data_IF_171416041742
#
_entry.id   IF_171416041742
#
_cell.length_a   1.000
_cell.length_b   1.000
_cell.length_c   1.000
_cell.angle_alpha   90.00
_cell.angle_beta   90.00
_cell.angle_gamma   90.00
#
_symmetry.space_group_name_H-M   'P 1'
#
loop_
_entity.id
_entity.type
_entity.pdbx_description
1 polymer ?
#
# COMPACT_ATOMS: atom_id res chain seq x y z
N UNK A 1 -17.82 0.27 11.65
CA UNK A 1 -16.83 0.19 12.36
C UNK A 1 -16.43 1.91 12.91
N UNK A 2 -15.94 2.11 14.01
CA UNK A 2 -15.49 3.67 13.98
C UNK A 2 -14.05 3.13 14.32
N UNK A 3 -13.14 4.32 13.71
CA UNK A 3 -11.75 4.54 13.43
C UNK A 3 -11.42 5.47 13.81
N UNK A 4 -10.23 5.27 15.30
CA UNK A 4 -10.13 7.14 15.68
C UNK A 4 -9.10 8.04 14.37
N UNK A 5 -9.20 8.79 14.22
CA UNK A 5 -8.89 9.48 13.36
C UNK A 5 -7.35 9.79 13.70
N UNK A 6 -6.06 9.59 12.53
CA UNK A 6 -5.23 9.91 12.32
C UNK A 6 -4.70 10.96 13.60
N UNK A 7 -3.42 11.06 14.25
CA UNK A 7 -2.63 11.95 14.84
C UNK A 7 -2.65 13.00 13.96
N UNK A 8 -2.65 14.13 14.41
CA UNK A 8 -2.28 15.72 14.06
C UNK A 8 -0.97 15.57 12.87
N UNK A 9 -0.66 16.09 12.00
CA UNK A 9 0.72 15.89 11.01
C UNK A 9 1.13 14.28 10.08
N UNK A 10 0.12 13.30 10.81
CA UNK A 10 0.23 11.82 10.38
C UNK A 10 -0.21 12.01 8.79
N UNK A 11 0.03 11.11 7.78
CA UNK A 11 -1.22 10.64 6.74
C UNK A 11 -2.45 10.11 7.75
N UNK A 12 -3.57 11.21 6.84
CA UNK A 12 -5.26 10.81 7.27
C UNK A 12 -5.29 8.98 7.07
N UNK A 13 -4.47 8.85 6.11
CA UNK A 13 -5.12 7.53 5.63
C UNK A 13 -4.06 6.45 6.00
N UNK A 14 -2.93 6.85 6.67
CA UNK A 14 -2.23 6.03 7.11
C UNK A 14 -1.89 5.87 8.55
N UNK A 15 -2.30 6.97 9.35
CA UNK A 15 -1.85 6.98 10.57
C UNK A 15 -0.32 7.00 10.73
N UNK A 16 0.63 7.45 10.18
CA UNK A 16 1.80 6.88 10.07
C UNK A 16 2.18 8.14 9.20
N UNK A 17 3.77 8.90 9.66
CA UNK A 17 4.50 9.73 8.80
C UNK A 17 4.84 9.09 7.84
N UNK A 18 4.61 9.70 6.49
CA UNK A 18 5.68 9.55 5.50
C UNK A 18 5.65 10.57 4.58
N UNK A 19 6.27 10.99 3.43
CA UNK A 19 6.25 12.19 2.58
C UNK A 19 5.16 11.84 2.04
N UNK A 20 4.23 12.56 1.28
CA UNK A 20 2.93 12.40 0.21
C UNK A 20 3.40 11.92 -0.92
N UNK A 21 4.78 11.54 -1.52
CA UNK A 21 5.29 11.35 -2.86
C UNK A 21 5.42 9.55 -2.50
N UNK A 22 5.18 9.58 -1.64
CA UNK A 22 5.70 7.94 -1.03
C UNK A 22 4.41 6.94 -0.90
N UNK A 23 4.29 5.49 -1.40
CA UNK A 23 3.28 5.13 -1.57
C UNK A 23 2.49 4.80 -0.22
N UNK A 24 1.10 4.51 -0.32
CA UNK A 24 0.92 3.86 1.03
C UNK A 24 1.44 2.42 1.67
N UNK A 25 0.68 2.21 2.64
CA UNK A 25 1.54 0.55 2.97
C UNK A 25 0.14 -0.20 2.43
N UNK A 26 0.06 -0.93 1.61
CA UNK A 26 -0.84 -2.12 1.53
C UNK A 26 -0.94 -3.21 2.40
N UNK A 27 -0.17 -3.57 2.89
CA UNK A 27 -0.02 -4.30 4.41
C UNK A 27 -0.54 -3.47 5.93
N UNK A 28 -0.14 -2.59 5.85
CA UNK A 28 -1.00 -2.06 6.74
C UNK A 28 -2.19 -2.05 7.25
N UNK A 29 -2.87 -2.54 8.15
CA UNK A 29 -4.31 -2.60 8.74
C UNK A 29 -4.71 -1.35 8.82
N UNK A 30 -4.30 -0.46 9.54
CA UNK A 30 -5.05 0.80 9.24
C UNK A 30 -5.32 1.65 7.94
N UNK A 31 -4.18 1.41 6.92
CA UNK A 31 -4.75 1.65 5.47
C UNK A 31 -5.57 0.91 5.04
N UNK A 32 -5.65 -0.30 5.35
CA UNK A 32 -6.58 -1.75 4.49
C UNK A 32 -7.99 -1.55 5.51
N UNK A 33 -7.84 -1.37 6.38
CA UNK A 33 -9.60 -0.44 6.82
C UNK A 33 -10.24 0.39 6.79
N UNK A 34 -8.94 1.84 6.63
CA UNK A 34 -9.58 2.90 5.65
C UNK A 34 -10.13 2.98 4.39
N UNK A 35 -8.83 2.01 3.24
CA UNK A 35 -9.69 1.94 2.00
C UNK A 35 -11.17 0.75 1.82
N UNK A 36 -11.12 -0.34 2.75
CA UNK A 36 -12.05 -0.83 3.02
C UNK A 36 -13.53 -0.51 3.02
N UNK A 37 -13.60 1.01 4.16
CA UNK A 37 -14.28 1.64 4.30
C UNK A 37 -15.01 2.61 3.48
N UNK A 38 -14.13 2.67 2.80
CA UNK A 38 -14.17 3.75 1.42
C UNK A 38 -14.93 3.06 0.17
N UNK A 39 -14.14 2.10 -0.54
CA UNK A 39 -14.04 1.03 -1.57
C UNK A 39 -14.84 -0.17 -1.33
N UNK A 40 -14.93 -0.56 -0.18
CA UNK A 40 -15.76 -2.06 -0.12
C UNK A 40 -14.90 -3.38 -0.50
N UNK A 41 -13.67 -3.42 -0.68
CA UNK A 41 -12.68 -3.93 -0.89
C UNK A 41 -10.97 -3.88 0.29
N UNK A 42 -10.61 -4.83 -0.16
CA UNK A 42 -9.37 -5.01 0.66
C UNK A 42 -8.24 -4.01 -0.68
N UNK A 43 -6.96 -2.94 0.02
CA UNK A 43 -6.81 -2.38 -1.56
C UNK A 43 -5.29 -3.80 -1.52
N UNK A 44 -4.79 -3.11 -2.86
CA UNK A 44 -3.60 -3.67 -3.33
C UNK A 44 -2.51 -2.81 -3.40
N UNK A 45 -1.43 -3.01 -4.33
CA UNK A 45 -0.16 -2.40 -4.23
C UNK A 45 -0.36 -1.79 -4.85
N UNK A 46 -1.14 -1.31 -5.81
CA UNK A 46 -1.57 -0.79 -7.33
C UNK A 46 -2.36 0.29 -6.46
N UNK A 47 -3.21 0.29 -5.77
CA UNK A 47 -4.50 1.39 -4.92
C UNK A 47 -3.13 2.11 -4.12
N UNK A 48 -2.84 1.28 -3.57
CA UNK A 48 -1.51 2.31 -2.41
C UNK A 48 -0.66 3.16 -3.12
N UNK A 49 -0.31 3.03 -4.68
CA UNK A 49 0.48 3.87 -5.21
C UNK A 49 -0.12 4.44 -5.88
N UNK A 50 -1.68 4.88 -6.38
CA UNK A 50 -2.54 5.14 -7.15
C UNK A 50 -2.14 6.81 -7.03
N UNK A 51 -1.50 7.57 -6.02
CA UNK A 51 -1.21 8.81 -5.76
C UNK A 51 0.07 9.43 -6.23
N UNK A 52 0.56 8.27 -6.58
CA UNK A 52 2.16 8.57 -6.71
C UNK A 52 2.51 8.89 -8.60
N UNK A 53 3.84 9.17 -8.66
CA UNK A 53 4.51 10.15 -9.98
C UNK A 53 4.28 8.44 -10.99
N UNK A 54 4.54 7.97 -12.09
CA UNK A 54 5.04 7.12 -13.00
C UNK A 54 6.13 6.55 -12.42
N UNK A 55 7.50 7.29 -12.39
CA UNK A 55 8.46 7.32 -12.05
C UNK A 55 8.70 6.63 -10.15
N UNK A 56 8.00 6.92 -9.28
CA UNK A 56 8.05 5.97 -8.67
C UNK A 56 7.23 4.73 -8.43
N UNK A 57 6.20 4.71 -9.24
CA UNK A 57 5.07 3.61 -9.09
C UNK A 57 6.09 2.41 -10.08
N UNK A 58 7.14 3.27 -11.08
CA UNK A 58 7.81 1.96 -11.25
C UNK A 58 8.87 1.57 -10.57
N UNK A 59 9.00 2.42 -9.66
CA UNK A 59 10.20 1.85 -8.65
C UNK A 59 9.99 0.93 -7.78
N UNK A 60 8.65 1.53 -7.03
CA UNK A 60 7.83 0.67 -5.99
C UNK A 60 7.70 -1.25 -6.59
N UNK A 61 7.04 -1.09 -8.29
CA UNK A 61 6.80 -2.27 -8.68
C UNK A 61 7.72 -3.35 -8.84
N UNK A 62 8.83 -2.21 -9.36
CA UNK A 62 10.17 -3.19 -9.46
C UNK A 62 10.72 -3.92 -8.05
N UNK A 63 10.58 -2.77 -7.02
CA UNK A 63 11.14 -3.31 -5.48
C UNK A 63 10.44 -4.25 -5.25
N UNK A 64 8.74 -4.24 -5.12
CA UNK A 64 8.17 -5.32 -4.81
C UNK A 64 8.26 -6.72 -5.30
N UNK A 65 7.96 -6.69 -6.42
CA UNK A 65 8.04 -8.02 -7.67
C UNK A 65 9.39 -8.75 -7.38
N UNK A 66 10.45 -7.99 -7.50
CA UNK A 66 11.87 -8.30 -6.72
C UNK A 66 11.69 -9.51 -5.41
N UNK A 67 10.34 -8.71 -4.64
CA UNK A 67 10.71 -9.43 -3.44
C UNK A 67 9.63 -10.58 -3.47
N UNK A 68 9.15 -10.76 -4.42
CA UNK A 68 7.94 -11.79 -4.71
C UNK A 68 6.49 -11.11 -3.89
N UNK A 69 6.17 -9.96 -4.48
CA UNK A 69 5.08 -9.44 -3.82
C UNK A 69 4.18 -9.57 -5.49
N UNK A 70 3.05 -9.84 -5.32
CA UNK A 70 2.20 -10.01 -6.29
C UNK A 70 1.32 -8.73 -5.94
N UNK A 71 1.75 -7.76 -6.85
CA UNK A 71 1.36 -6.21 -6.99
C UNK A 71 -0.14 -5.98 -7.17
N UNK A 72 -0.59 -6.68 -7.60
CA UNK A 72 -2.14 -6.92 -8.07
C UNK A 72 -3.00 -7.35 -7.69
N UNK A 73 -2.46 -8.53 -6.71
CA UNK A 73 -3.26 -9.63 -5.85
C UNK A 73 -3.00 -9.17 -4.16
N UNK A 74 -2.37 -8.23 -3.84
CA UNK A 74 -1.84 -7.77 -2.45
C UNK A 74 -1.29 -8.72 -1.78
N UNK A 75 -0.78 -10.31 -1.93
CA UNK A 75 -0.55 -11.14 -1.56
C UNK A 75 1.07 -11.43 -1.90
N UNK A 76 1.94 -11.91 -1.05
CA UNK A 76 3.02 -11.97 -0.92
C UNK A 76 3.23 -13.65 -1.97
N UNK A 77 3.43 -13.29 -3.29
CA UNK A 77 4.18 -15.30 -3.58
C UNK A 77 5.15 -15.64 -3.36
N UNK A 78 5.11 -16.96 -2.68
CA UNK A 78 6.65 -17.13 -2.28
C UNK A 78 7.44 -17.21 -3.48
N UNK A 79 8.76 -16.54 -2.89
CA UNK A 79 10.09 -16.29 -3.63
C UNK A 79 10.00 -17.75 -4.44
N UNK A 80 9.89 -17.58 -5.99
CA UNK A 80 10.57 -18.60 -7.20
C UNK A 80 11.49 -19.52 -6.79
N UNK A 81 11.58 -20.88 -6.62
CA UNK A 81 12.06 -21.40 -6.16
C UNK A 81 13.68 -21.28 -7.59
N UNK A 82 14.79 -21.22 -7.02
CA UNK A 82 16.05 -20.58 -7.82
C UNK A 82 16.16 -21.93 -8.54
N UNK A 83 16.05 -22.45 -9.60
CA UNK A 83 16.85 -23.08 -10.47
C UNK A 83 17.93 -23.11 -11.35
#
# INVERSE_FOLDING_TARGET
MFMMPAREGACETCATAHEPHLPHNAQSIFYSIRFQAEHGRAPTWIDAMAHCSDEMRALWTKALTDRGVDVAGGKIVAARESN
#
